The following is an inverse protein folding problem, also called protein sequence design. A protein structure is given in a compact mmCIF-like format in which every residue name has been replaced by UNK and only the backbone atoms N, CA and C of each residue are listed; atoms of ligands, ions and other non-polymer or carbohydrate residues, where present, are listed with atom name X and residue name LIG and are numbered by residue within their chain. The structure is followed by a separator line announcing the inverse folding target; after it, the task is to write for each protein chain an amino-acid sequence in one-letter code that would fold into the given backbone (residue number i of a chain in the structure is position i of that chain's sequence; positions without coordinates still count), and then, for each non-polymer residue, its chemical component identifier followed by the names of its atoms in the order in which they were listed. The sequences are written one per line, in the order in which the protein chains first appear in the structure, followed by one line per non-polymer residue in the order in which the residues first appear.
data_IF_129348247375
#
_entry.id   IF_129348247375
#
_cell.length_a   1.000
_cell.length_b   1.000
_cell.length_c   1.000
_cell.angle_alpha   90.00
_cell.angle_beta   90.00
_cell.angle_gamma   90.00
#
_symmetry.space_group_name_H-M   'P 1'
#
loop_
_entity.id
_entity.type
_entity.pdbx_description
1 polymer ?
#
# COMPACT_ATOMS: atom_id res chain seq x y z
N UNK A 1 -1.15 2.11 25.79
CA UNK A 1 -1.77 1.68 24.70
C UNK A 1 -0.61 1.04 23.44
N UNK A 2 -0.70 0.08 22.45
CA UNK A 2 0.55 -0.56 21.75
C UNK A 2 0.53 0.44 21.10
N UNK A 3 1.72 0.69 20.23
CA UNK A 3 1.80 1.38 18.59
C UNK A 3 1.29 0.19 17.90
N UNK A 4 0.41 0.14 17.47
CA UNK A 4 0.16 -0.71 15.80
C UNK A 4 1.00 0.43 14.60
N UNK A 5 0.99 -0.45 13.86
CA UNK A 5 1.51 0.09 12.04
C UNK A 5 0.48 -0.43 11.48
N UNK A 6 0.09 -0.21 10.13
CA UNK A 6 -0.93 -0.79 9.26
C UNK A 6 0.74 -1.13 8.35
N UNK A 7 0.65 -2.56 7.96
CA UNK A 7 1.94 -2.47 6.83
C UNK A 7 0.99 -3.18 5.61
N UNK A 8 1.23 -2.91 4.38
CA UNK A 8 1.05 -3.27 3.55
C UNK A 8 1.50 -4.66 2.88
N UNK A 9 0.63 -5.54 2.50
CA UNK A 9 1.60 -6.87 2.11
C UNK A 9 0.85 -6.63 0.44
N UNK A 10 2.20 -7.10 0.04
CA UNK A 10 1.62 -7.62 -1.39
C UNK A 10 1.79 -9.39 -1.39
N UNK A 11 0.36 -9.45 -2.02
CA UNK A 11 0.16 -11.66 -2.13
C UNK A 11 -0.39 -11.53 -3.36
N UNK A 12 0.01 -12.54 -3.81
CA UNK A 12 -0.76 -13.14 -5.21
C UNK A 12 -2.70 -13.34 -4.75
N UNK A 13 -3.75 -13.17 -5.99
CA UNK A 13 -5.05 -13.49 -5.57
C UNK A 13 -5.23 -14.82 -4.82
N UNK A 14 -4.36 -15.95 -5.40
CA UNK A 14 -4.16 -17.24 -4.57
C UNK A 14 -3.97 -17.34 -3.07
N UNK A 15 -2.46 -16.85 -2.90
CA UNK A 15 -1.91 -16.41 -1.66
C UNK A 15 -3.25 -15.63 -0.81
N UNK A 16 -3.61 -15.10 -1.35
CA UNK A 16 -4.86 -14.09 -0.27
C UNK A 16 -6.26 -15.38 0.17
N UNK A 17 -6.58 -15.87 -1.01
CA UNK A 17 -7.92 -17.00 -0.93
C UNK A 17 -7.72 -17.81 -0.13
N UNK A 18 -6.60 -18.48 -0.24
CA UNK A 18 -5.94 -19.42 0.87
C UNK A 18 -5.87 -19.10 2.20
N UNK A 19 -4.95 -17.86 2.65
CA UNK A 19 -5.88 -16.72 3.94
C UNK A 19 -6.89 -16.45 4.27
N UNK A 20 -7.78 -16.46 3.58
CA UNK A 20 -9.14 -16.05 4.35
C UNK A 20 -9.91 -17.64 3.99
N UNK A 21 -9.75 -18.72 3.17
CA UNK A 21 -9.81 -19.49 4.08
C UNK A 21 -9.70 -20.31 5.06
N UNK A 22 -7.91 -20.17 5.11
CA UNK A 22 -7.50 -20.65 6.57
C UNK A 22 -8.13 -20.17 7.51
N UNK A 23 -8.36 -18.61 7.50
CA UNK A 23 -9.22 -17.62 8.76
C UNK A 23 -10.30 -18.06 9.16
N UNK A 24 -11.01 -18.32 7.70
CA UNK A 24 -12.43 -19.00 8.18
C UNK A 24 -12.19 -20.30 8.76
N UNK A 25 -11.54 -21.23 8.53
CA UNK A 25 -11.56 -22.73 8.90
C UNK A 25 -10.83 -22.41 10.37
N UNK A 26 -10.66 -21.81 11.08
CA UNK A 26 -9.89 -21.57 12.13
C UNK A 26 -11.01 -20.63 12.81
N UNK A 27 -11.78 -20.03 12.35
CA UNK A 27 -12.94 -19.17 13.08
C UNK A 27 -12.04 -17.51 13.81
N UNK A 28 -11.25 -17.09 12.76
CA UNK A 28 -10.42 -15.86 12.84
C UNK A 28 -10.87 -14.84 11.81
N UNK A 29 -10.24 -14.08 11.89
CA UNK A 29 -9.85 -12.53 10.75
C UNK A 29 -8.78 -13.20 10.26
N UNK A 30 -8.63 -12.71 8.99
CA UNK A 30 -7.15 -12.79 7.92
C UNK A 30 -6.08 -12.04 8.94
N UNK A 31 -6.91 -10.86 9.32
CA UNK A 31 -5.80 -10.05 10.44
C UNK A 31 -5.31 -10.40 10.90
N UNK A 32 -6.21 -11.48 12.08
CA UNK A 32 -5.64 -12.15 13.25
C UNK A 32 -4.37 -12.76 13.02
N UNK A 33 -4.99 -14.14 11.90
CA UNK A 33 -4.19 -15.10 11.52
C UNK A 33 -3.22 -14.74 10.59
N UNK A 34 -3.16 -13.62 10.30
CA UNK A 34 -1.63 -12.84 9.68
C UNK A 34 -0.79 -12.33 10.89
N UNK A 35 -1.17 -11.83 12.19
CA UNK A 35 -0.94 -11.56 13.19
C UNK A 35 0.22 -12.68 13.94
N UNK A 36 -0.81 -13.58 14.08
CA UNK A 36 -0.37 -15.26 15.24
C UNK A 36 0.75 -15.82 13.75
N UNK A 37 0.40 -15.72 12.79
CA UNK A 37 1.22 -16.51 11.62
C UNK A 37 2.94 -15.77 11.94
N UNK A 38 2.98 -14.24 11.87
CA UNK A 38 4.04 -13.32 11.97
C UNK A 38 4.81 -13.48 13.06
N UNK A 39 4.00 -13.52 14.47
CA UNK A 39 4.21 -13.98 16.05
C UNK A 39 5.19 -14.97 15.86
N UNK A 40 4.64 -15.91 15.60
CA UNK A 40 5.20 -17.58 15.12
C UNK A 40 5.65 -17.77 14.02
N UNK A 41 6.52 -16.90 13.30
CA UNK A 41 7.68 -16.74 12.45
C UNK A 41 8.65 -17.29 13.25
N UNK A 42 10.01 -18.33 12.66
CA UNK A 42 10.96 -18.52 13.02
C UNK A 42 11.80 -18.54 11.71
N UNK A 43 12.81 -17.44 12.37
CA UNK A 43 13.94 -16.91 10.71
C UNK A 43 14.31 -18.61 10.66
N UNK A 44 14.58 -19.27 9.85
CA UNK A 44 14.87 -20.89 10.13
C UNK A 44 16.80 -21.18 10.10
N UNK A 45 17.21 -19.99 9.11
CA UNK A 45 18.67 -19.97 9.21
C UNK A 45 19.32 -18.69 9.36
N UNK A 46 20.63 -18.64 9.80
CA UNK A 46 21.33 -17.24 10.00
C UNK A 46 21.83 -16.79 8.99
N UNK A 47 21.65 -17.65 7.92
CA UNK A 47 22.24 -17.02 6.34
C UNK A 47 20.30 -16.05 5.97
N UNK A 48 19.26 -16.95 6.08
CA UNK A 48 18.19 -16.15 5.68
C UNK A 48 17.60 -14.86 6.91
N UNK A 49 18.42 -14.97 8.10
CA UNK A 49 18.27 -13.89 8.32
C UNK A 49 18.79 -12.78 8.10
N UNK A 50 20.20 -13.18 7.59
CA UNK A 50 21.35 -12.18 7.24
C UNK A 50 20.77 -11.10 5.78
N UNK A 51 20.38 -12.52 5.28
CA UNK A 51 19.46 -11.99 3.95
C UNK A 51 18.57 -10.96 4.60
N UNK A 52 17.46 -11.57 5.03
CA UNK A 52 15.92 -10.64 5.50
C UNK A 52 16.50 -9.27 5.74
N UNK A 53 17.57 -8.90 6.73
CA UNK A 53 18.39 -7.63 7.27
C UNK A 53 18.80 -6.69 6.27
N UNK A 54 19.36 -7.46 5.47
CA UNK A 54 19.70 -6.52 4.54
C UNK A 54 18.72 -6.02 3.12
N UNK A 55 17.68 -6.96 2.78
CA UNK A 55 16.22 -6.12 2.65
C UNK A 55 15.71 -4.51 3.81
N UNK A 56 15.75 -5.30 4.75
CA UNK A 56 15.14 -4.40 5.81
C UNK A 56 15.99 -3.20 6.08
N UNK A 57 17.07 -3.41 5.60
CA UNK A 57 18.24 -1.90 6.02
C UNK A 57 17.87 -1.24 4.13
N UNK A 58 17.63 -1.77 3.34
CA UNK A 58 17.05 -1.36 1.98
C UNK A 58 15.80 -0.49 2.15
N UNK A 59 14.96 -1.32 2.83
CA UNK A 59 13.42 -0.63 2.36
C UNK A 59 13.57 0.47 3.93
N UNK A 60 14.38 0.16 4.95
CA UNK A 60 14.22 1.49 5.70
C UNK A 60 14.97 3.00 4.76
N UNK A 61 16.12 2.36 3.94
CA UNK A 61 16.95 3.69 3.69
C UNK A 61 15.59 3.77 2.37
N UNK A 62 14.86 2.79 1.50
CA UNK A 62 13.59 3.57 0.72
C UNK A 62 12.73 4.05 0.90
N UNK A 63 11.72 3.63 2.11
CA UNK A 63 10.58 3.70 1.77
C UNK A 63 10.12 4.87 2.12
N UNK A 64 11.03 6.08 2.83
CA UNK A 64 10.44 6.96 3.43
C UNK A 64 10.34 8.40 1.95
N UNK A 65 11.19 8.03 1.12
CA UNK A 65 11.42 8.91 -0.09
C UNK A 65 9.98 7.80 -0.71
N UNK A 66 10.16 7.03 -0.95
CA UNK A 66 9.47 6.15 -1.71
C UNK A 66 7.40 6.87 -0.96
N UNK A 67 7.30 6.74 0.31
CA UNK A 67 5.77 7.37 0.65
C UNK A 67 5.86 8.90 0.29
N UNK A 68 6.74 9.78 0.36
CA UNK A 68 6.62 11.39 0.48
C UNK A 68 6.07 11.48 -1.18
N UNK A 69 7.17 10.56 -2.13
CA UNK A 69 6.61 10.87 -3.42
C UNK A 69 4.81 10.02 -3.75
N UNK A 70 4.86 8.83 -3.21
CA UNK A 70 3.02 8.73 -3.34
C UNK A 70 2.26 10.00 -2.79
N UNK A 71 2.77 10.25 -1.03
CA UNK A 71 1.90 11.37 -1.00
C UNK A 71 1.70 12.97 -1.87
N UNK A 72 2.80 13.31 -2.56
CA UNK A 72 2.86 14.20 -3.54
C UNK A 72 1.91 13.77 -4.23
N UNK A 73 1.92 12.71 -4.87
CA UNK A 73 1.75 12.28 -6.73
C UNK A 73 -0.09 12.22 -6.05
N UNK A 74 -0.55 12.02 -4.80
CA UNK A 74 -1.87 12.21 -4.65
C UNK A 74 -2.57 13.02 -4.17
N UNK A 75 -1.30 14.64 -3.60
CA UNK A 75 -1.93 15.93 -3.21
C UNK A 75 -1.84 16.79 -4.78
N UNK A 76 -0.99 16.23 -5.97
CA UNK A 76 -1.28 17.16 -7.16
C UNK A 76 -2.45 16.13 -7.77
N UNK A 77 -2.71 15.08 -7.96
CA UNK A 77 -3.72 14.60 -8.33
C UNK A 77 -4.81 15.08 -7.84
N UNK A 78 -5.50 15.43 -6.17
CA UNK A 78 -6.44 16.39 -5.62
C UNK A 78 -6.84 17.70 -6.14
N UNK A 79 -5.27 18.35 -6.59
CA UNK A 79 -5.29 19.82 -7.09
C UNK A 79 -6.20 19.67 -8.42
N UNK A 80 -5.77 18.82 -9.43
CA UNK A 80 -5.54 18.58 -10.95
C UNK A 80 -7.45 18.69 -10.51
N UNK A 81 -8.05 17.56 -9.86
CA UNK A 81 -9.37 17.00 -9.96
C UNK A 81 -10.24 18.20 -9.46
N UNK A 82 -9.48 19.04 -8.57
CA UNK A 82 -10.04 20.33 -7.78
C UNK A 82 -10.54 21.49 -8.97
N UNK A 83 -9.35 21.75 -10.08
CA UNK A 83 -9.62 22.76 -11.22
C UNK A 83 -10.07 22.43 -12.00
N UNK A 84 -10.23 20.89 -12.26
CA UNK A 84 -11.30 20.61 -13.73
C UNK A 84 -12.87 20.84 -12.97
N UNK A 85 -13.02 20.38 -11.77
CA UNK A 85 -14.51 20.82 -11.10
C UNK A 85 -14.69 22.46 -10.94
N UNK A 86 -13.72 23.10 -10.69
CA UNK A 86 -13.84 25.07 -10.66
C UNK A 86 -13.72 25.60 -12.07
N UNK A 87 -13.25 25.25 -12.97
CA UNK A 87 -13.08 25.44 -14.33
C UNK A 87 -14.56 25.69 -15.18
N UNK A 88 -14.91 26.80 -15.39
CA UNK A 88 -16.33 26.75 -16.32
C UNK A 88 -16.26 26.15 -17.49
N UNK A 89 -17.40 25.50 -18.04
CA UNK A 89 -17.26 25.18 -19.71
C UNK A 89 -16.46 26.22 -20.51
N UNK A 90 -15.88 25.45 -21.44
CA UNK A 90 -15.45 26.48 -22.14
C UNK A 90 -16.42 27.13 -23.13
N UNK A 91 -16.23 28.37 -23.15
CA UNK A 91 -17.43 29.02 -24.32
C UNK A 91 -17.15 28.36 -25.85
N UNK A 92 -17.82 28.48 -26.25
CA UNK A 92 -17.39 27.84 -27.61
C UNK A 92 -17.18 29.01 -28.71
N UNK A 93 -16.35 29.20 -29.13
CA UNK A 93 -15.58 30.12 -29.96
C UNK A 93 -16.36 30.63 -31.15
N UNK A 94 -17.01 31.66 -31.17
CA UNK A 94 -17.76 32.24 -32.21
C UNK A 94 -16.97 32.21 -33.43
N UNK A 95 -17.23 31.87 -34.38
CA UNK A 95 -16.95 32.18 -35.57
C UNK A 95 -17.01 33.12 -36.08
N UNK A 96 -15.83 34.29 -36.30
CA UNK A 96 -16.32 35.64 -36.65
C UNK A 96 -16.13 34.79 -38.46
N UNK A 97 -17.51 35.36 -38.78
CA UNK A 97 -18.10 35.30 -39.66
C UNK A 97 -17.35 36.55 -41.13
N UNK A 98 -16.38 36.36 -42.12
CA UNK A 98 -16.31 37.49 -42.97
C UNK A 98 -17.69 37.56 -43.90
#
# INVERSE_FOLDING_TARGET
MSASARLLVLMTPEERAAIDAKARAAGMSAGELMRRGAAAYEIGSEAEAAELRVLLDLFEDTHPAALSRIDAAIAETARHLSHLRSSPPKAPRSASRP
#
